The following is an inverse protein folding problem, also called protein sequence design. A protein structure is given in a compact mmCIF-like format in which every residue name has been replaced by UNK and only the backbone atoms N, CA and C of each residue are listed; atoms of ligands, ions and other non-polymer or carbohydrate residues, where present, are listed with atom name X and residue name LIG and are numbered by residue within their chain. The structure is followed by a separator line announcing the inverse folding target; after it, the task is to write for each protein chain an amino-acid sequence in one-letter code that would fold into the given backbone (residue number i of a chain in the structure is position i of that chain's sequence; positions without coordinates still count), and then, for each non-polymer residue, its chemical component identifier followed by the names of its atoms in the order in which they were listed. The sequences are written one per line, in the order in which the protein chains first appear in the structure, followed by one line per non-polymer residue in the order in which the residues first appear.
data_IF_959731277672
#
_entry.id   IF_959731277672
#
_cell.length_a   1.000
_cell.length_b   1.000
_cell.length_c   1.000
_cell.angle_alpha   90.00
_cell.angle_beta   90.00
_cell.angle_gamma   90.00
#
_symmetry.space_group_name_H-M   'P 1'
#
loop_
_entity.id
_entity.type
_entity.pdbx_description
1 polymer ?
#
# COMPACT_ATOMS: atom_id res chain seq x y z
N UNK A 1 1.65 9.32 -21.49
CA UNK A 1 1.61 8.08 -20.61
C UNK A 1 2.48 7.28 -19.50
N UNK A 2 3.15 7.90 -18.85
CA UNK A 2 4.35 6.82 -18.56
C UNK A 2 3.75 5.53 -18.60
N UNK A 3 4.92 4.57 -19.35
CA UNK A 3 4.23 3.60 -19.73
C UNK A 3 4.29 2.45 -18.70
N UNK A 4 4.91 2.50 -17.35
CA UNK A 4 4.52 2.26 -16.32
C UNK A 4 3.19 2.69 -15.86
N UNK A 5 2.50 3.33 -15.78
CA UNK A 5 1.08 3.04 -15.56
C UNK A 5 0.34 2.51 -16.52
N UNK A 6 0.91 2.37 -18.06
CA UNK A 6 0.15 1.47 -18.65
C UNK A 6 -0.24 0.47 -18.09
N UNK A 7 1.46 -0.25 -18.14
CA UNK A 7 1.03 -1.64 -17.42
C UNK A 7 0.39 -1.86 -16.31
N UNK A 8 0.17 -0.84 -15.70
CA UNK A 8 -0.69 -0.68 -14.14
C UNK A 8 -2.45 -0.81 -14.29
N UNK A 9 -2.82 -0.26 -15.58
CA UNK A 9 -3.99 -0.09 -15.97
C UNK A 9 -5.02 -1.17 -15.82
N UNK A 10 -5.94 -0.70 -15.49
CA UNK A 10 -7.35 -1.61 -14.95
C UNK A 10 -7.17 -3.19 -13.43
N UNK A 11 -5.59 -2.64 -13.22
CA UNK A 11 -5.31 -3.27 -12.24
C UNK A 11 -6.21 -3.54 -10.80
N UNK A 12 -6.80 -4.31 -10.58
CA UNK A 12 -7.59 -4.59 -8.79
C UNK A 12 -7.29 -3.64 -7.69
N UNK A 13 -5.66 -3.93 -8.24
CA UNK A 13 -4.84 -3.34 -6.92
C UNK A 13 -3.17 -2.50 -7.58
N UNK A 14 -2.75 -1.65 -7.13
CA UNK A 14 -1.32 -1.17 -7.53
C UNK A 14 -0.15 -1.79 -6.56
N UNK A 15 -0.62 -2.87 -6.09
CA UNK A 15 0.54 -3.43 -4.86
C UNK A 15 -0.24 -5.04 -4.04
N UNK A 16 0.48 -5.41 -3.99
CA UNK A 16 -0.06 -6.37 -2.73
C UNK A 16 -1.00 -6.45 -1.91
N UNK A 17 -2.17 -6.69 -1.74
CA UNK A 17 -3.22 -6.93 -0.83
C UNK A 17 -4.37 -7.54 -1.16
N UNK A 18 -4.93 -7.85 0.29
CA UNK A 18 -6.57 -7.90 0.12
C UNK A 18 -7.55 -7.73 1.10
N UNK A 19 -8.92 -7.82 0.70
CA UNK A 19 -9.61 -7.27 1.41
C UNK A 19 -9.98 -8.03 2.89
N UNK A 20 -9.19 -9.02 3.08
CA UNK A 20 -9.48 -9.73 4.86
C UNK A 20 -8.33 -9.91 5.44
N UNK A 21 -6.97 -9.08 4.91
CA UNK A 21 -5.92 -8.39 5.89
C UNK A 21 -6.41 -7.20 5.72
N UNK A 22 -6.93 -6.32 5.56
CA UNK A 22 -7.98 -4.81 5.16
C UNK A 22 -8.45 -5.35 6.47
N UNK A 23 -9.61 -6.02 6.46
CA UNK A 23 -10.84 -6.55 7.41
C UNK A 23 -9.76 -7.10 9.43
N UNK A 24 -9.20 -8.25 8.97
CA UNK A 24 -7.68 -8.51 9.99
C UNK A 24 -7.17 -7.18 10.60
N UNK A 25 -7.14 -6.28 9.77
CA UNK A 25 -6.30 -5.25 10.85
C UNK A 25 -6.90 -4.21 11.55
N UNK A 26 -8.30 -3.69 10.68
CA UNK A 26 -9.38 -3.19 10.99
C UNK A 26 -9.71 -3.31 12.83
N UNK A 27 -9.91 -4.87 11.90
CA UNK A 27 -10.68 -5.35 13.77
C UNK A 27 -9.31 -4.99 14.91
N UNK A 28 -8.39 -4.45 14.96
CA UNK A 28 -7.50 -4.45 16.09
C UNK A 28 -7.57 -3.47 16.50
N UNK A 29 -8.93 -2.29 16.03
CA UNK A 29 -8.76 -0.83 16.38
C UNK A 29 -9.48 -1.18 17.38
N UNK A 30 -9.43 -1.44 18.29
CA UNK A 30 -10.75 -1.32 19.51
C UNK A 30 -10.88 0.15 19.77
N UNK A 31 -10.99 1.17 20.26
CA UNK A 31 -11.11 2.36 20.64
C UNK A 31 -11.11 3.30 19.26
N UNK A 32 -11.08 2.67 17.91
CA UNK A 32 -11.91 3.50 16.87
C UNK A 32 -12.89 4.35 17.34
N UNK A 33 -13.26 5.72 16.64
CA UNK A 33 -14.75 5.83 17.31
C UNK A 33 -15.54 5.19 16.29
N UNK A 34 -16.86 5.38 16.22
CA UNK A 34 -17.83 5.12 15.53
C UNK A 34 -17.64 5.79 14.28
N UNK A 35 -17.76 7.06 14.26
CA UNK A 35 -17.73 7.37 13.36
C UNK A 35 -16.09 8.33 12.99
N UNK A 36 -15.18 7.55 12.04
CA UNK A 36 -13.67 8.01 12.11
C UNK A 36 -13.22 8.63 11.18
N UNK A 37 -12.62 9.78 11.60
CA UNK A 37 -11.80 10.09 10.22
C UNK A 37 -10.53 9.66 9.75
N UNK A 38 -10.90 9.09 8.59
CA UNK A 38 -10.00 7.85 8.23
C UNK A 38 -8.75 9.02 7.13
N UNK A 39 -7.70 9.02 7.02
CA UNK A 39 -6.85 9.27 6.02
C UNK A 39 -6.46 8.46 5.42
N UNK A 40 -6.74 7.95 3.86
CA UNK A 40 -6.02 6.86 3.35
C UNK A 40 -4.53 6.64 2.23
N UNK A 41 -3.58 6.90 2.45
CA UNK A 41 -2.42 7.37 1.61
C UNK A 41 -1.80 6.66 0.86
N UNK A 42 -2.06 6.61 -0.33
CA UNK A 42 -1.69 6.00 -1.77
C UNK A 42 -2.39 5.57 -2.01
N UNK A 43 -4.09 5.66 -2.26
CA UNK A 43 -4.86 4.94 -2.30
C UNK A 43 -5.25 3.87 -3.50
N UNK A 44 -4.20 4.99 -4.56
CA UNK A 44 -4.50 3.67 -5.89
C UNK A 44 -5.72 4.09 -6.45
N UNK A 45 -6.45 2.95 -6.93
CA UNK A 45 -7.47 2.52 -8.01
C UNK A 45 -9.06 2.45 -6.61
N UNK A 46 -8.28 2.76 -5.50
CA UNK A 46 -9.23 2.81 -4.04
C UNK A 46 -9.79 0.98 -3.55
N UNK A 47 -9.17 0.38 -3.47
CA UNK A 47 -9.70 -1.14 -3.52
C UNK A 47 -9.66 -1.33 -1.67
N UNK A 48 -8.37 -0.91 -0.76
CA UNK A 48 -8.77 -0.71 0.42
C UNK A 48 -9.53 0.80 0.94
N UNK A 49 -9.67 1.36 -0.16
CA UNK A 49 -10.50 2.88 0.35
C UNK A 49 -12.33 2.63 0.48
N UNK A 50 -12.66 1.24 -0.42
CA UNK A 50 -13.74 0.67 -0.39
C UNK A 50 -14.19 -0.41 0.64
N UNK A 51 -12.94 -1.31 1.31
CA UNK A 51 -13.05 -1.61 2.43
C UNK A 51 -13.31 -0.80 3.38
N UNK A 52 -12.46 -0.15 3.61
CA UNK A 52 -12.46 0.87 4.72
C UNK A 52 -14.23 1.69 4.88
N UNK A 53 -14.73 2.07 3.88
CA UNK A 53 -16.22 2.77 3.88
C UNK A 53 -17.28 1.44 4.37
N UNK A 54 -16.84 0.23 4.17
CA UNK A 54 -17.45 -0.50 4.41
C UNK A 54 -17.61 -1.38 6.18
N UNK A 55 -16.29 -1.19 6.76
CA UNK A 55 -16.25 -1.13 7.57
C UNK A 55 -16.27 0.03 8.67
N UNK A 56 -16.69 0.97 8.53
CA UNK A 56 -17.17 1.93 9.20
C UNK A 56 -18.08 2.90 8.29
N UNK A 57 -19.01 3.55 9.55
CA UNK A 57 -19.53 4.75 9.29
C UNK A 57 -18.67 6.47 9.33
N UNK A 58 -17.41 5.96 8.71
CA UNK A 58 -16.66 7.79 8.79
C UNK A 58 -16.71 8.18 8.03
N UNK A 59 -15.55 9.49 7.72
CA UNK A 59 -15.19 10.05 6.56
C UNK A 59 -14.30 9.38 5.73
N UNK A 60 -13.71 9.28 4.97
CA UNK A 60 -12.34 8.84 4.29
C UNK A 60 -11.79 9.94 3.67
N UNK A 61 -11.03 10.12 3.64
CA UNK A 61 -9.61 11.32 2.97
C UNK A 61 -8.80 10.25 2.28
N UNK A 62 -9.14 10.19 0.69
CA UNK A 62 -7.70 9.34 -0.45
C UNK A 62 -7.18 10.02 -0.71
N UNK A 63 -6.12 10.04 -0.84
CA UNK A 63 -5.00 10.81 -1.58
C UNK A 63 -4.12 9.86 -2.32
N UNK A 64 -3.73 10.09 -3.29
CA UNK A 64 -2.80 9.82 -4.36
C UNK A 64 -2.17 10.50 -5.51
N UNK A 65 -1.65 10.65 -5.99
CA UNK A 65 -0.52 11.11 -7.05
C UNK A 65 -1.03 10.75 -8.23
N UNK A 66 -1.67 9.81 -9.04
CA UNK A 66 -2.01 9.36 -10.20
C UNK A 66 -3.31 9.62 -10.22
N UNK A 67 -3.54 10.90 -11.19
CA UNK A 67 -5.36 11.17 -11.53
C UNK A 67 -5.60 10.11 -12.22
N UNK A 68 -5.42 9.08 -12.73
CA UNK A 68 -6.21 8.11 -13.61
C UNK A 68 -6.88 6.81 -12.18
N UNK A 69 -5.90 6.53 -10.95
CA UNK A 69 -6.53 6.02 -10.28
C UNK A 69 -7.43 6.81 -9.46
N UNK A 70 -7.36 7.97 -8.95
CA UNK A 70 -8.10 8.99 -8.85
C UNK A 70 -9.46 8.86 -9.27
N UNK A 71 -9.50 9.47 -11.16
CA UNK A 71 -10.66 8.99 -11.12
C UNK A 71 -11.38 7.24 -11.68
N UNK A 72 -10.54 6.64 -11.02
CA UNK A 72 -11.46 5.29 -11.42
C UNK A 72 -11.83 5.04 -9.73
N UNK A 73 -11.13 5.72 -8.82
CA UNK A 73 -12.09 5.16 -7.20
C UNK A 73 -12.94 6.44 -7.53
N UNK A 74 -12.77 7.47 -8.35
CA UNK A 74 -13.99 8.39 -7.98
C UNK A 74 -15.22 7.84 -8.83
N UNK A 75 -15.49 7.32 -10.00
CA UNK A 75 -15.98 6.49 -10.41
C UNK A 75 -16.90 5.51 -9.39
N UNK A 76 -16.07 4.72 -8.90
CA UNK A 76 -16.53 3.63 -7.94
C UNK A 76 -17.37 4.33 -6.92
N UNK A 77 -17.24 5.20 -6.43
CA UNK A 77 -17.60 6.16 -5.34
C UNK A 77 -18.73 6.59 -5.53
N UNK A 78 -19.18 7.42 -6.61
CA UNK A 78 -20.25 7.98 -7.13
C UNK A 78 -21.05 6.51 -7.46
N UNK A 79 -20.88 5.22 -8.27
CA UNK A 79 -21.84 4.15 -8.56
C UNK A 79 -22.10 3.84 -6.93
N UNK A 80 -21.51 3.67 -6.14
CA UNK A 80 -21.81 3.14 -4.54
C UNK A 80 -22.28 3.91 -3.83
N UNK A 81 -22.25 5.64 -4.38
CA UNK A 81 -23.19 6.50 -3.98
C UNK A 81 -22.70 6.99 -2.30
N UNK A 82 -21.22 6.65 -2.20
CA UNK A 82 -20.33 7.30 -0.77
C UNK A 82 -19.85 8.52 -1.04
N UNK A 83 -19.96 9.49 -2.32
CA UNK A 83 -19.71 10.64 -2.33
C UNK A 83 -19.85 11.58 -0.86
N UNK A 84 -20.83 11.37 -0.18
CA UNK A 84 -20.90 12.19 1.19
C UNK A 84 -19.94 11.79 2.20
N UNK A 85 -19.42 10.54 1.69
CA UNK A 85 -18.03 10.10 2.94
C UNK A 85 -16.82 9.59 2.67
N UNK A 86 -16.39 9.99 1.35
CA UNK A 86 -15.16 9.49 0.64
C UNK A 86 -14.75 10.91 -0.14
N UNK A 87 -13.75 11.54 0.06
CA UNK A 87 -13.28 12.81 -0.80
C UNK A 87 -12.20 12.07 -1.00
N UNK A 88 -12.02 11.91 -2.46
CA UNK A 88 -10.90 11.53 -3.38
C UNK A 88 -10.46 13.03 -3.52
N UNK A 89 -8.60 13.08 -3.47
CA UNK A 89 -7.89 13.83 -3.33
C UNK A 89 -6.66 13.66 -4.12
N UNK A 90 -6.65 14.52 -4.98
CA UNK A 90 -5.14 14.48 -5.30
C UNK A 90 -3.80 15.06 -4.50
N UNK A 91 -2.70 14.11 -4.12
CA UNK A 91 -2.13 14.77 -2.99
C UNK A 91 -0.80 14.00 -3.13
N UNK A 92 0.21 14.71 -2.81
CA UNK A 92 1.46 14.20 -2.44
C UNK A 92 1.70 13.07 -0.91
N UNK A 93 1.69 12.40 -0.42
CA UNK A 93 1.95 11.23 0.45
C UNK A 93 3.53 12.24 1.11
N UNK A 94 4.16 13.01 0.64
CA UNK A 94 5.22 13.63 0.92
C UNK A 94 4.72 15.04 1.23
N UNK A 95 3.72 15.91 0.91
CA UNK A 95 3.40 16.79 1.49
C UNK A 95 1.54 16.90 1.65
N UNK A 96 1.00 16.28 2.86
CA UNK A 96 -0.13 16.25 2.59
C UNK A 96 -1.02 17.63 3.48
N UNK A 97 -1.50 18.09 2.83
CA UNK A 97 -2.00 19.34 3.44
C UNK A 97 -3.42 19.38 4.10
N UNK A 98 -3.11 18.73 5.58
CA UNK A 98 -4.15 18.47 6.76
C UNK A 98 -3.65 19.30 7.66
N UNK A 99 -4.81 19.91 8.58
CA UNK A 99 -4.45 20.16 10.08
C UNK A 99 -4.21 19.25 10.81
N UNK A 100 -3.30 19.36 11.76
CA UNK A 100 -2.58 18.36 12.74
C UNK A 100 -3.64 18.32 13.76
N UNK A 101 -3.59 17.08 13.96
CA UNK A 101 -4.61 16.01 14.94
C UNK A 101 -5.88 16.00 14.11
N UNK A 102 -6.26 15.75 12.80
CA UNK A 102 -7.24 15.51 12.00
C UNK A 102 -7.65 14.30 11.85
N UNK A 103 -6.88 13.43 12.06
CA UNK A 103 -7.61 12.09 11.74
C UNK A 103 -7.13 11.19 13.10
N UNK A 104 -8.34 10.09 12.99
CA UNK A 104 -8.27 9.26 13.83
C UNK A 104 -7.60 7.95 13.68
N UNK A 105 -7.27 7.62 12.04
CA UNK A 105 -6.67 6.86 11.79
C UNK A 105 -6.24 7.20 10.01
N UNK A 106 -4.65 6.66 10.19
CA UNK A 106 -4.68 6.72 8.95
C UNK A 106 -4.07 5.57 8.52
N UNK A 107 -4.20 5.26 7.43
CA UNK A 107 -4.14 3.63 6.36
C UNK A 107 -3.16 4.00 5.37
N UNK A 108 -2.22 2.85 5.40
CA UNK A 108 -1.50 3.29 3.69
C UNK A 108 -1.55 1.74 3.65
N UNK A 109 -1.78 1.05 2.15
CA UNK A 109 -1.24 -0.65 1.81
C UNK A 109 -0.23 -0.54 0.72
N UNK A 110 0.31 -1.27 0.29
CA UNK A 110 2.01 -1.00 -0.53
C UNK A 110 2.25 0.34 -1.32
N UNK A 111 1.92 0.95 -0.20
CA UNK A 111 3.00 2.80 -0.77
C UNK A 111 3.31 3.27 0.29
N UNK A 112 3.42 2.92 1.56
CA UNK A 112 4.65 3.86 2.80
C UNK A 112 6.13 3.72 2.43
N UNK A 113 6.76 2.82 1.79
CA UNK A 113 8.17 2.58 1.44
C UNK A 113 8.13 3.37 0.16
N UNK A 114 7.83 4.31 -0.95
CA UNK A 114 7.98 5.50 -1.80
C UNK A 114 8.72 6.25 -0.50
N UNK A 115 8.16 6.80 0.73
CA UNK A 115 8.66 7.92 1.52
C UNK A 115 9.97 6.86 2.26
N UNK A 116 9.93 5.70 2.42
CA UNK A 116 10.75 5.32 3.33
C UNK A 116 9.73 4.83 4.96
N UNK A 117 9.61 3.78 5.16
CA UNK A 117 9.27 3.38 6.72
C UNK A 117 8.59 4.07 7.57
N UNK A 118 10.12 4.59 8.29
CA UNK A 118 10.61 5.62 9.55
C UNK A 118 9.91 7.19 9.10
N UNK A 119 10.78 7.50 7.61
CA UNK A 119 10.02 8.88 7.19
C UNK A 119 8.65 9.03 7.23
N UNK A 120 7.97 8.17 6.91
CA UNK A 120 6.15 7.91 6.39
C UNK A 120 5.93 7.93 8.15
N UNK A 121 5.88 7.01 8.74
CA UNK A 121 5.70 6.98 10.30
C UNK A 121 6.10 8.58 11.22
N UNK A 122 7.01 9.23 10.85
CA UNK A 122 7.12 10.41 11.32
C UNK A 122 6.75 11.90 10.74
N UNK A 123 6.38 11.48 9.44
CA UNK A 123 6.02 12.46 8.57
C UNK A 123 4.00 12.66 9.38
N UNK A 124 3.61 11.83 9.10
CA UNK A 124 2.01 11.47 9.45
C UNK A 124 1.60 11.70 10.59
N UNK A 125 2.51 11.10 11.57
CA UNK A 125 2.34 11.16 13.06
C UNK A 125 1.76 12.54 13.47
N UNK A 126 2.06 14.02 13.42
CA UNK A 126 1.49 14.77 13.62
C UNK A 126 0.04 14.96 13.33
N UNK A 127 -0.72 14.64 12.12
CA UNK A 127 -1.63 14.07 11.55
C UNK A 127 -3.10 13.87 12.55
N UNK A 128 -2.38 12.50 13.05
CA UNK A 128 -3.33 11.90 14.19
C UNK A 128 -3.54 12.75 15.36
N UNK A 129 -4.90 12.41 15.89
CA UNK A 129 -5.23 12.61 17.23
C UNK A 129 -4.59 11.99 18.05
N UNK A 130 -4.90 12.64 19.17
CA UNK A 130 -4.46 11.72 20.62
C UNK A 130 -4.88 10.48 20.50
N UNK A 131 -4.15 9.59 21.00
CA UNK A 131 -4.70 7.86 21.02
C UNK A 131 -5.13 7.78 19.23
N UNK A 132 -4.83 8.23 18.67
CA UNK A 132 -5.29 8.17 16.96
C UNK A 132 -4.39 6.39 16.46
N UNK A 133 -4.90 6.39 15.89
CA UNK A 133 -3.86 4.49 14.81
C UNK A 133 -3.41 5.13 13.21
N UNK A 134 -2.47 4.31 13.40
CA UNK A 134 -1.59 4.43 11.98
C UNK A 134 -1.91 2.59 11.56
N UNK A 135 -2.15 2.46 10.45
CA UNK A 135 -1.91 1.16 9.78
C UNK A 135 -1.39 0.98 8.57
N UNK A 136 -0.37 -0.07 8.55
CA UNK A 136 0.26 0.64 7.32
C UNK A 136 0.93 -0.85 6.87
N UNK A 137 1.00 -1.24 5.41
CA UNK A 137 1.62 -2.55 5.20
C UNK A 137 3.35 -1.99 4.70
N UNK A 138 4.25 -2.62 4.94
CA UNK A 138 5.91 -2.42 4.49
C UNK A 138 6.33 -3.44 4.08
N UNK A 139 6.95 -3.75 2.77
CA UNK A 139 7.74 -4.56 2.67
C UNK A 139 9.40 -5.19 3.29
N UNK A 140 9.12 -6.13 3.73
CA UNK A 140 10.27 -6.67 5.11
C UNK A 140 10.83 -8.12 4.87
N UNK A 141 12.48 -8.07 5.12
CA UNK A 141 12.82 -9.46 4.96
C UNK A 141 12.30 -10.60 6.38
N UNK A 142 11.34 -11.61 5.90
CA UNK A 142 11.29 -12.81 6.80
C UNK A 142 12.36 -13.84 7.04
N UNK A 143 13.30 -13.87 6.74
CA UNK A 143 14.29 -14.44 7.25
C UNK A 143 15.56 -13.73 6.55
N UNK A 144 16.55 -14.17 7.66
CA UNK A 144 17.61 -13.53 7.79
C UNK A 144 18.82 -14.60 6.35
N UNK A 145 19.40 -13.75 6.18
CA UNK A 145 20.83 -13.99 4.96
C UNK A 145 19.86 -14.76 3.58
N UNK A 146 19.21 -13.56 2.76
CA UNK A 146 18.54 -14.03 1.53
C UNK A 146 19.33 -14.22 0.42
N UNK A 147 18.82 -15.49 -0.05
CA UNK A 147 20.02 -15.68 -1.62
C UNK A 147 20.13 -14.21 -2.26
N UNK A 148 21.35 -14.12 -2.83
CA UNK A 148 21.81 -13.06 -3.36
C UNK A 148 21.42 -12.68 -4.28
N UNK A 149 20.72 -13.51 -5.30
CA UNK A 149 19.48 -12.90 -6.64
C UNK A 149 18.73 -12.24 -5.80
N UNK A 150 17.50 -12.50 -5.23
CA UNK A 150 16.23 -11.78 -4.26
C UNK A 150 16.92 -10.60 -3.70
N UNK A 151 18.06 -10.77 -2.94
CA UNK A 151 18.72 -9.61 -2.46
C UNK A 151 19.15 -8.28 -3.14
N UNK A 152 19.93 -9.08 -4.41
CA UNK A 152 20.22 -8.27 -5.44
C UNK A 152 19.25 -7.44 -6.11
N UNK A 153 18.19 -8.21 -6.52
CA UNK A 153 17.00 -7.61 -7.15
C UNK A 153 16.17 -6.46 -6.13
N UNK A 154 16.14 -7.22 -4.66
CA UNK A 154 15.39 -5.99 -3.36
C UNK A 154 16.41 -4.46 -3.58
N UNK A 155 17.82 -5.13 -3.25
CA UNK A 155 18.82 -3.72 -3.17
C UNK A 155 18.63 -2.64 -4.30
N UNK A 156 18.20 -3.25 -5.53
CA UNK A 156 17.83 -1.88 -6.77
C UNK A 156 16.58 -1.39 -6.46
N UNK A 157 15.48 -2.37 -6.14
CA UNK A 157 14.13 -1.54 -6.17
C UNK A 157 14.08 -1.06 -4.83
N UNK A 158 14.57 -1.64 -3.53
CA UNK A 158 13.77 -1.28 -2.18
C UNK A 158 14.77 -1.33 -1.37
N UNK A 159 16.11 -0.62 -1.45
CA UNK A 159 17.51 -0.76 -0.53
C UNK A 159 17.13 -0.54 0.74
N UNK A 160 15.87 -0.13 1.01
CA UNK A 160 15.81 0.34 2.64
C UNK A 160 14.85 -0.62 3.25
N UNK A 161 15.04 -1.59 2.28
CA UNK A 161 13.82 -3.05 3.09
C UNK A 161 14.65 -3.89 4.56
N UNK A 162 13.86 -3.57 5.39
CA UNK A 162 14.30 -4.47 6.96
C UNK A 162 14.07 -5.48 7.24
N UNK A 163 14.56 -6.53 8.33
CA UNK A 163 13.67 -7.01 8.71
C UNK A 163 12.69 -6.91 9.59
N UNK A 164 11.94 -7.82 10.44
CA UNK A 164 10.88 -7.52 11.22
C UNK A 164 11.35 -7.01 12.60
N UNK A 165 12.75 -6.91 12.99
CA UNK A 165 13.10 -6.89 14.53
C UNK A 165 13.73 -4.83 13.93
N UNK A 166 14.31 -4.97 13.04
CA UNK A 166 14.85 -3.74 12.89
C UNK A 166 13.12 -2.93 12.36
N UNK A 167 12.33 -3.44 12.05
CA UNK A 167 10.90 -2.41 11.67
C UNK A 167 10.52 -1.85 13.03
N UNK A 168 10.20 -3.16 13.92
CA UNK A 168 9.74 -3.31 15.40
C UNK A 168 10.42 -2.10 16.02
N UNK A 169 11.83 -1.69 15.76
CA UNK A 169 12.52 -0.94 16.63
C UNK A 169 12.04 0.45 16.18
N UNK A 170 12.18 0.81 14.96
CA UNK A 170 11.84 1.74 14.35
C UNK A 170 10.27 2.04 14.68
N UNK A 171 9.27 1.68 14.54
CA UNK A 171 8.14 2.09 15.57
C UNK A 171 8.43 2.11 16.87
N UNK A 172 9.27 1.76 17.81
CA UNK A 172 9.60 2.09 18.77
C UNK A 172 9.88 3.53 18.97
N UNK A 173 11.03 3.33 18.02
CA UNK A 173 11.52 4.98 17.81
C UNK A 173 10.83 6.32 17.33
N UNK A 174 10.12 5.79 16.69
CA UNK A 174 8.71 6.61 16.27
C UNK A 174 7.99 7.23 17.64
N UNK A 175 8.13 6.68 18.56
CA UNK A 175 7.06 6.53 19.81
C UNK A 175 5.48 6.11 19.70
N UNK A 176 5.35 5.11 18.98
CA UNK A 176 4.17 4.31 18.35
C UNK A 176 4.10 3.10 19.39
N UNK A 177 3.33 2.88 20.05
CA UNK A 177 2.08 1.50 20.25
C UNK A 177 1.91 0.85 19.56
N UNK A 178 2.85 -0.68 19.49
CA UNK A 178 2.86 -1.42 18.60
C UNK A 178 1.33 -2.08 19.32
N UNK A 179 0.43 -2.30 18.18
CA UNK A 179 -0.89 -3.18 18.70
C UNK A 179 -0.66 -4.71 18.34
N UNK A 180 -0.32 -4.85 16.47
CA UNK A 180 -0.42 -6.40 16.20
C UNK A 180 0.44 -6.21 15.19
N UNK A 181 0.94 -7.23 14.26
CA UNK A 181 1.26 -7.02 12.99
C UNK A 181 1.15 -8.90 12.80
N UNK A 182 1.38 -8.63 11.25
CA UNK A 182 0.83 -10.00 10.93
C UNK A 182 1.58 -9.88 9.06
N UNK A 183 2.27 -11.28 8.63
CA UNK A 183 2.46 -11.24 7.11
C UNK A 183 1.44 -11.11 6.67
N UNK A 184 1.24 -10.65 4.93
CA UNK A 184 0.23 -11.03 4.15
C UNK A 184 0.58 -12.47 3.53
N UNK A 185 -0.79 -12.65 3.34
CA UNK A 185 -0.67 -14.24 2.83
C UNK A 185 -0.36 -14.02 1.36
N UNK A 186 0.66 -14.74 0.61
CA UNK A 186 0.66 -15.08 -0.49
C UNK A 186 -0.11 -14.97 -1.69
N UNK A 187 -1.75 -14.96 -1.49
CA UNK A 187 -2.45 -14.90 -2.22
C UNK A 187 -2.92 -13.33 -2.37
N UNK A 188 -2.56 -12.37 -1.43
CA UNK A 188 -2.47 -11.27 -1.63
C UNK A 188 -1.66 -10.68 -2.70
N UNK A 189 -0.06 -11.42 -2.62
CA UNK A 189 0.73 -11.04 -4.20
C UNK A 189 0.30 -11.55 -5.20
N UNK A 190 0.03 -13.04 -5.68
CA UNK A 190 -0.91 -13.58 -6.39
C UNK A 190 -2.05 -13.20 -6.79
N UNK A 191 -3.09 -13.02 -6.44
CA UNK A 191 -4.79 -13.20 -7.04
C UNK A 191 -4.95 -11.96 -7.09
N UNK A 192 -4.68 -10.73 -6.06
CA UNK A 192 -4.85 -9.61 -6.44
C UNK A 192 -4.08 -8.44 -7.19
N UNK A 193 -2.58 -9.38 -7.45
CA UNK A 193 -2.03 -8.21 -8.23
C UNK A 193 -0.99 -8.79 -9.41
N UNK A 194 -0.72 -9.86 -9.17
CA UNK A 194 0.75 -10.55 -10.30
C UNK A 194 0.00 -11.41 -11.53
N UNK A 195 -1.21 -12.24 -10.90
CA UNK A 195 -2.42 -12.70 -11.98
C UNK A 195 -3.13 -11.77 -12.94
N UNK A 196 -3.03 -10.55 -12.32
CA UNK A 196 -3.91 -10.00 -13.57
C UNK A 196 -2.59 -8.52 -14.02
N UNK A 197 -1.57 -8.47 -13.40
CA UNK A 197 -0.44 -7.95 -13.97
C UNK A 197 0.32 -8.82 -15.46
N UNK A 198 0.16 -10.49 -14.64
CA UNK A 198 0.71 -10.93 -16.15
C UNK A 198 0.16 -11.16 -16.90
N UNK A 199 -1.30 -11.32 -16.81
CA UNK A 199 -2.24 -10.72 -18.28
C UNK A 199 -2.43 -9.82 -18.89
N UNK A 200 -1.98 -8.49 -18.13
CA UNK A 200 -1.71 -7.49 -18.88
C UNK A 200 -0.40 -7.32 -19.55
N UNK A 201 0.91 -7.85 -18.72
CA UNK A 201 2.13 -8.18 -19.69
C UNK A 201 1.79 -8.74 -20.48
N UNK A 202 1.00 -9.89 -20.63
CA UNK A 202 0.87 -11.04 -21.89
C UNK A 202 0.75 -10.54 -22.84
N UNK A 203 -0.63 -9.33 -22.96
CA UNK A 203 -1.31 -8.56 -23.81
C UNK A 203 -0.47 -7.62 -24.79
N UNK A 204 0.45 -6.37 -23.56
CA UNK A 204 1.02 -5.39 -24.08
C UNK A 204 2.85 -5.94 -25.07
N UNK A 205 3.01 -7.10 -24.73
CA UNK A 205 4.46 -7.99 -25.07
C UNK A 205 3.67 -8.05 -26.77
N UNK A 206 2.59 -8.54 -26.78
CA UNK A 206 1.72 -8.33 -28.28
C UNK A 206 1.81 -7.26 -28.98
N UNK A 207 1.37 -6.31 -28.61
CA UNK A 207 1.27 -5.12 -28.75
C UNK A 207 2.30 -4.19 -29.13
N UNK A 208 3.59 -4.63 -28.23
CA UNK A 208 4.97 -3.38 -28.47
C UNK A 208 5.94 -4.49 -28.87
N UNK A 209 5.77 -5.44 -29.65
CA UNK A 209 6.27 -6.60 -29.84
C UNK A 209 7.88 -6.03 -30.56
N UNK A 210 7.79 -4.51 -31.10
CA UNK A 210 8.90 -4.20 -32.08
C UNK A 210 9.40 -2.95 -31.08
N UNK A 211 9.11 -2.92 -29.94
CA UNK A 211 9.41 -1.65 -29.33
C UNK A 211 10.56 -1.96 -28.12
N UNK A 212 11.72 -2.02 -28.70
CA UNK A 212 12.50 -2.26 -27.60
C UNK A 212 12.60 -1.86 -25.89
N UNK A 213 12.23 -0.78 -26.00
CA UNK A 213 12.51 0.37 -24.84
C UNK A 213 10.91 -0.34 -23.23
N UNK A 214 9.89 -0.28 -24.56
CA UNK A 214 9.24 -1.03 -23.58
C UNK A 214 8.65 -2.41 -23.39
N UNK A 215 9.88 -3.82 -24.49
CA UNK A 215 9.67 -4.43 -23.95
C UNK A 215 11.04 -4.79 -22.65
N UNK A 216 11.72 -4.11 -22.75
CA UNK A 216 12.55 -3.87 -21.02
C UNK A 216 11.73 -3.88 -19.98
N UNK A 217 10.75 -2.42 -20.21
CA UNK A 217 9.74 -2.67 -18.73
C UNK A 217 9.55 -3.57 -18.75
N UNK A 218 8.67 -4.09 -19.96
CA UNK A 218 8.03 -5.31 -19.46
C UNK A 218 8.78 -6.64 -18.70
N UNK A 219 10.15 -6.76 -19.19
CA UNK A 219 10.84 -8.29 -18.88
C UNK A 219 10.86 -7.41 -17.32
N UNK A 220 10.84 -6.03 -16.89
CA UNK A 220 11.33 -5.97 -15.51
C UNK A 220 10.32 -6.21 -14.58
N UNK A 221 8.75 -5.81 -14.69
CA UNK A 221 7.70 -6.31 -14.48
C UNK A 221 7.62 -7.66 -14.01
N UNK A 222 7.99 -8.57 -15.14
CA UNK A 222 7.98 -9.85 -15.32
C UNK A 222 9.10 -11.00 -14.45
N UNK A 223 10.62 -10.32 -14.73
CA UNK A 223 11.31 -10.61 -13.18
C UNK A 223 10.60 -10.48 -11.55
N UNK A 224 10.09 -9.22 -11.64
CA UNK A 224 9.41 -9.19 -10.30
C UNK A 224 8.57 -10.70 -9.56
N UNK A 225 7.80 -10.60 -10.51
CA UNK A 225 6.50 -12.01 -10.55
C UNK A 225 7.88 -13.15 -10.74
N UNK A 226 8.12 -13.17 -10.85
CA UNK A 226 9.41 -14.29 -11.52
C UNK A 226 10.18 -14.84 -10.17
N UNK A 227 11.15 -13.42 -9.38
CA UNK A 227 11.40 -13.16 -8.57
C UNK A 227 10.48 -14.19 -7.03
N UNK A 228 9.07 -13.23 -7.09
CA UNK A 228 8.39 -13.65 -6.14
C UNK A 228 8.14 -15.70 -6.17
N UNK A 229 7.75 -15.90 -7.23
CA UNK A 229 7.30 -17.31 -7.39
C UNK A 229 8.55 -17.85 -6.44
N UNK A 230 9.85 -17.62 -6.80
CA UNK A 230 11.14 -18.33 -6.50
C UNK A 230 11.56 -18.18 -4.82
N UNK A 231 10.97 -16.84 -4.63
CA UNK A 231 11.62 -16.22 -3.28
C UNK A 231 10.34 -15.76 -2.32
N UNK A 232 9.39 -16.25 -2.27
CA UNK A 232 8.14 -15.41 -1.42
C UNK A 232 8.27 -15.95 -0.23
N UNK A 233 9.14 -16.91 0.22
CA UNK A 233 9.60 -16.99 1.81
C UNK A 233 10.36 -16.37 2.24
N UNK A 234 11.24 -15.57 1.31
CA UNK A 234 12.00 -14.68 2.30
C UNK A 234 11.50 -13.72 2.38
N UNK A 235 11.01 -12.90 1.55
CA UNK A 235 10.49 -11.53 2.39
C UNK A 235 8.76 -10.96 1.64
N UNK A 236 8.22 -9.90 2.08
CA UNK A 236 6.34 -10.37 1.84
C UNK A 236 6.22 -9.05 2.31
N UNK A 237 5.12 -8.44 2.59
CA UNK A 237 4.24 -7.22 3.39
C UNK A 237 4.20 -7.99 4.73
N UNK A 238 4.63 -6.87 5.40
CA UNK A 238 3.75 -7.03 6.95
C UNK A 238 2.98 -5.90 7.07
N UNK A 239 1.65 -6.30 7.59
CA UNK A 239 1.02 -5.30 7.96
C UNK A 239 1.00 -4.69 9.52
N UNK A 240 1.20 -3.69 9.81
CA UNK A 240 1.50 -2.76 10.82
C UNK A 240 0.50 -1.98 12.11
N UNK A 241 -0.25 -2.33 12.80
CA UNK A 241 -0.79 -1.95 13.22
C UNK A 241 -0.64 -0.80 14.65
N UNK A 242 -0.58 0.38 15.18
CA UNK A 242 0.31 1.10 15.85
C UNK A 242 -1.04 2.23 16.10
N UNK A 243 -0.57 2.62 17.71
CA UNK A 243 -1.24 4.10 18.22
C UNK A 243 -0.41 4.88 18.06
N UNK A 244 -0.80 5.95 18.89
CA UNK A 244 -0.47 6.99 19.75
C UNK A 244 -0.34 7.10 20.45
N UNK A 245 0.45 7.61 21.66
CA UNK A 245 0.03 7.91 23.35
C UNK A 245 -1.41 8.93 23.00
#
# INVERSE_FOLDING_TARGET
MDFFFEIHKDLPREGPGDSESTRRAFRKLSALPENPVILDVGCGPGAQTLDLAELSDGEIYAVDTHQPFLDCLQEKVEDQGLDKRIQVLHQSMKDLQFPPASFDLIWSESAIYIMGFEAGLRAWKPLLKPGGYIAVTELTWLKPDPPAEVKEFWNEGYPSMKSLEENLEIIHACDYYLIDYFVLPNSSWTDNYYQPMQARINMLLEQYHSDPDRLQQLDFEQEEIDIFNKYHEWYGYFFYIMQIP
#
